data_IF_754228860338
#
_entry.id   IF_754228860338
#
_cell.length_a   1.000
_cell.length_b   1.000
_cell.length_c   1.000
_cell.angle_alpha   90.00
_cell.angle_beta   90.00
_cell.angle_gamma   90.00
#
_symmetry.space_group_name_H-M   'P 1'
#
loop_
_entity.id
_entity.type
_entity.pdbx_description
1 polymer ?
#
# COMPACT_ATOMS: atom_id res chain seq x y z
N UNK A 1 -10.89 4.89 28.57
CA UNK A 1 -11.83 4.31 28.76
C UNK A 1 -11.47 3.19 29.35
N UNK A 2 -12.23 3.07 30.78
CA UNK A 2 -12.09 2.17 31.87
C UNK A 2 -12.16 0.97 30.93
N UNK A 3 -10.95 -0.49 31.75
CA UNK A 3 -10.91 -1.28 31.30
C UNK A 3 -12.60 -2.34 31.81
N UNK A 4 -13.37 -3.24 31.13
CA UNK A 4 -14.30 -3.76 31.21
C UNK A 4 -14.60 -4.80 32.37
N UNK A 5 -15.05 -5.56 32.72
CA UNK A 5 -15.10 -6.26 34.08
C UNK A 5 -15.43 -8.03 32.68
N UNK A 6 -15.11 -8.96 33.26
CA UNK A 6 -15.00 -10.20 32.92
C UNK A 6 -16.72 -10.54 32.42
N UNK A 7 -17.62 -9.94 32.96
CA UNK A 7 -19.04 -10.18 32.61
C UNK A 7 -19.69 -9.32 31.66
N UNK A 8 -19.00 -8.15 31.51
CA UNK A 8 -19.25 -6.40 30.35
C UNK A 8 -18.92 -7.15 29.73
N UNK A 9 -17.39 -7.61 29.53
CA UNK A 9 -17.14 -8.34 28.24
C UNK A 9 -17.62 -9.38 27.53
N UNK A 10 -18.15 -10.14 28.38
CA UNK A 10 -18.92 -11.35 28.05
C UNK A 10 -20.23 -10.99 27.01
N UNK A 11 -20.88 -9.60 27.63
CA UNK A 11 -22.30 -8.90 27.07
C UNK A 11 -21.69 -8.16 25.87
N UNK A 12 -20.66 -7.54 25.78
CA UNK A 12 -19.86 -6.52 24.72
C UNK A 12 -18.74 -7.13 24.07
N UNK A 13 -18.58 -8.54 23.43
CA UNK A 13 -18.27 -8.58 22.54
C UNK A 13 -17.80 -8.80 21.04
N UNK A 14 -18.56 -7.89 20.42
CA UNK A 14 -18.93 -7.05 19.53
C UNK A 14 -18.55 -5.66 19.41
N UNK A 15 -18.59 -5.23 20.42
CA UNK A 15 -17.98 -3.38 20.99
C UNK A 15 -16.62 -3.49 21.46
N UNK A 16 -16.24 -2.69 19.53
CA UNK A 16 -14.49 -2.04 19.88
C UNK A 16 -14.91 -0.96 19.64
N UNK A 17 -14.70 0.07 20.76
CA UNK A 17 -14.42 1.65 19.87
C UNK A 17 -13.42 1.96 18.90
N UNK A 18 -12.51 1.42 19.29
CA UNK A 18 -11.24 1.51 18.63
C UNK A 18 -11.01 1.44 17.01
N UNK A 19 -11.97 0.10 16.66
CA UNK A 19 -11.33 -1.06 15.26
C UNK A 19 -13.04 -1.45 14.89
N UNK A 20 -13.50 -0.95 14.60
CA UNK A 20 -14.75 -1.00 13.53
C UNK A 20 -14.45 -2.05 12.11
N UNK A 21 -15.22 -3.30 12.02
CA UNK A 21 -15.55 -3.44 10.97
C UNK A 21 -15.18 -3.40 9.32
N UNK A 22 -15.99 -2.17 9.43
CA UNK A 22 -15.82 -1.70 8.07
C UNK A 22 -14.52 -0.62 7.82
N UNK A 23 -13.89 0.21 9.02
CA UNK A 23 -13.21 0.73 9.31
C UNK A 23 -11.74 -0.25 9.69
N UNK A 24 -11.60 -1.91 9.45
CA UNK A 24 -10.17 -2.39 9.57
C UNK A 24 -9.02 -1.85 8.88
N UNK A 25 -9.60 -1.19 7.58
CA UNK A 25 -8.19 -0.91 6.96
C UNK A 25 -7.77 0.63 7.48
N UNK A 26 -8.41 0.91 8.72
CA UNK A 26 -7.49 2.31 9.09
C UNK A 26 -6.47 2.13 9.53
N UNK A 27 -6.29 1.32 10.47
CA UNK A 27 -5.51 0.77 11.50
C UNK A 27 -4.57 0.39 10.55
N UNK A 28 -4.23 -0.30 9.38
CA UNK A 28 -3.35 -0.09 8.63
C UNK A 28 -2.83 0.97 7.68
N UNK A 29 -4.00 1.89 7.62
CA UNK A 29 -3.48 3.08 6.68
C UNK A 29 -2.85 3.96 7.70
N UNK A 30 -3.08 4.16 8.90
CA UNK A 30 -2.54 4.80 10.00
C UNK A 30 -1.12 4.50 10.23
N UNK A 31 -0.78 2.66 9.87
CA UNK A 31 0.28 2.20 10.66
C UNK A 31 1.35 2.68 9.13
N UNK A 32 0.92 2.99 7.99
CA UNK A 32 1.71 3.07 6.74
C UNK A 32 1.55 4.55 6.28
N UNK A 33 1.17 5.30 6.89
CA UNK A 33 1.09 6.47 6.97
C UNK A 33 2.05 7.55 8.06
N UNK A 34 2.48 6.72 8.84
CA UNK A 34 3.24 7.29 10.46
C UNK A 34 4.45 6.27 9.63
N UNK A 35 4.93 5.04 9.16
CA UNK A 35 5.92 4.53 8.63
C UNK A 35 6.48 5.73 7.92
N UNK A 36 5.49 5.72 6.48
CA UNK A 36 6.70 6.66 5.29
C UNK A 36 6.55 7.90 5.38
N UNK A 37 6.04 8.47 6.53
CA UNK A 37 5.86 10.42 7.00
C UNK A 37 4.97 10.87 5.78
N UNK A 38 3.86 10.29 5.47
CA UNK A 38 2.96 10.94 4.43
C UNK A 38 1.91 12.11 5.41
N UNK A 39 2.10 12.71 4.76
CA UNK A 39 1.43 14.27 5.34
C UNK A 39 -0.17 13.95 5.03
N UNK A 40 -0.51 13.83 4.08
CA UNK A 40 -2.02 13.91 3.62
C UNK A 40 -2.43 12.50 3.58
N UNK A 41 -3.56 12.52 4.01
CA UNK A 41 -4.05 10.98 3.73
C UNK A 41 -4.80 10.83 2.98
N UNK A 42 -5.01 11.35 1.99
CA UNK A 42 -6.03 11.37 0.49
C UNK A 42 -4.65 11.07 -0.18
N UNK A 43 -3.30 11.22 0.23
CA UNK A 43 -2.20 10.77 -0.78
C UNK A 43 -1.96 9.08 -0.88
N UNK A 44 -2.28 8.32 0.23
CA UNK A 44 -2.72 7.66 1.01
C UNK A 44 -3.28 6.77 0.20
N UNK A 45 -4.91 7.16 0.21
CA UNK A 45 -5.96 6.86 -0.47
C UNK A 45 -6.05 7.24 -2.38
N UNK A 46 -4.93 7.82 -2.73
CA UNK A 46 -4.99 7.79 -4.52
C UNK A 46 -4.09 6.82 -4.46
N UNK A 47 -2.61 6.27 -4.03
CA UNK A 47 -2.06 5.30 -4.01
C UNK A 47 -2.69 3.72 -4.20
N UNK A 48 -3.20 3.65 -3.30
CA UNK A 48 -4.12 2.24 -2.66
C UNK A 48 -4.98 2.18 -4.10
N UNK A 49 -6.05 3.16 -4.35
CA UNK A 49 -6.40 3.30 -5.56
C UNK A 49 -5.70 2.50 -7.06
N UNK A 50 -4.86 3.30 -7.01
CA UNK A 50 -3.50 2.98 -8.20
C UNK A 50 -3.07 1.82 -8.01
N UNK A 51 -2.84 1.42 -6.76
CA UNK A 51 -2.65 -0.57 -6.81
C UNK A 51 -3.98 -1.34 -7.26
N UNK A 52 -5.13 -0.96 -6.61
CA UNK A 52 -5.84 -1.62 -6.99
C UNK A 52 -6.76 -1.34 -8.66
N UNK A 53 -5.90 -0.69 -9.25
CA UNK A 53 -6.15 -0.33 -10.62
C UNK A 53 -4.81 -1.33 -11.43
N UNK A 54 -4.19 -1.44 -11.23
CA UNK A 54 -3.32 -2.06 -11.83
C UNK A 54 -3.47 -3.90 -11.36
N UNK A 55 -4.00 -3.80 -10.21
CA UNK A 55 -4.36 -5.30 -10.07
C UNK A 55 -5.52 -5.89 -10.62
N UNK A 56 -6.32 -4.83 -11.02
CA UNK A 56 -7.36 -5.27 -12.28
C UNK A 56 -7.10 -5.27 -13.45
N UNK A 57 -6.02 -4.15 -13.97
CA UNK A 57 -5.75 -4.13 -15.29
C UNK A 57 -4.60 -6.15 -15.37
N UNK A 58 -4.06 -6.01 -14.52
CA UNK A 58 -3.26 -7.51 -14.68
C UNK A 58 -4.96 -8.67 -14.12
N UNK A 59 -5.77 -8.56 -13.97
CA UNK A 59 -6.89 -9.64 -13.50
C UNK A 59 -7.68 -9.76 -14.89
N UNK A 60 -7.60 -8.84 -15.89
CA UNK A 60 -8.13 -8.39 -17.17
C UNK A 60 -6.98 -9.19 -17.89
N UNK A 61 -5.57 -8.82 -18.21
CA UNK A 61 -4.85 -9.66 -18.48
C UNK A 61 -4.66 -11.25 -18.69
N UNK A 62 -4.63 -11.95 -17.49
CA UNK A 62 -4.62 -12.61 -16.82
C UNK A 62 -6.20 -13.91 -17.48
N UNK A 63 -7.46 -13.24 -17.92
CA UNK A 63 -8.09 -13.66 -18.14
C UNK A 63 -8.00 -13.84 -19.99
N UNK A 64 -6.96 -13.91 -20.75
CA UNK A 64 -6.87 -13.88 -21.94
C UNK A 64 -5.85 -14.92 -22.16
N UNK A 65 -6.03 -15.46 -23.51
CA UNK A 65 -4.83 -16.57 -23.31
C UNK A 65 -3.66 -16.22 -23.81
N UNK A 66 -2.73 -17.07 -23.34
CA UNK A 66 -1.40 -16.98 -23.37
C UNK A 66 -0.47 -16.56 -24.29
N UNK A 67 -1.04 -16.95 -25.40
CA UNK A 67 -0.53 -16.89 -27.02
C UNK A 67 -1.28 -15.74 -27.79
N UNK A 68 -1.84 -14.77 -27.16
CA UNK A 68 -2.47 -13.57 -27.67
C UNK A 68 -1.33 -12.81 -27.65
N UNK A 69 -1.04 -12.26 -28.80
CA UNK A 69 0.18 -11.04 -29.40
C UNK A 69 -0.43 -9.88 -28.38
N UNK A 70 -1.62 -9.40 -28.22
CA UNK A 70 -2.05 -8.29 -27.55
C UNK A 70 -1.89 -8.25 -25.96
N UNK A 71 -2.27 -9.44 -25.56
CA UNK A 71 -1.54 -9.60 -23.76
C UNK A 71 -0.39 -9.76 -23.80
N UNK A 72 0.95 -9.69 -24.85
CA UNK A 72 2.65 -10.25 -24.44
C UNK A 72 2.81 -8.60 -24.44
N UNK A 73 2.55 -7.89 -25.59
CA UNK A 73 2.65 -6.44 -25.88
C UNK A 73 1.94 -5.94 -24.23
N UNK A 74 0.78 -5.94 -24.56
CA UNK A 74 0.38 -5.22 -23.00
C UNK A 74 1.61 -5.64 -21.61
N UNK A 75 1.58 -6.65 -21.43
CA UNK A 75 2.45 -7.30 -20.45
C UNK A 75 3.47 -7.00 -20.27
N UNK A 76 4.39 -6.63 -21.22
CA UNK A 76 5.82 -5.82 -21.59
C UNK A 76 5.73 -4.82 -21.34
N UNK A 77 4.83 -3.79 -22.06
CA UNK A 77 4.62 -2.66 -21.33
C UNK A 77 3.93 -1.86 -19.48
N UNK A 78 3.30 -3.10 -19.44
CA UNK A 78 3.04 -3.02 -17.98
C UNK A 78 4.15 -2.65 -17.34
N UNK A 79 4.75 -4.48 -17.31
CA UNK A 79 6.50 -4.74 -16.66
C UNK A 79 7.58 -3.63 -16.63
N UNK A 80 7.50 -3.21 -18.03
CA UNK A 80 8.58 -1.97 -17.67
C UNK A 80 8.14 -0.67 -17.20
N UNK A 81 7.21 -0.47 -17.26
CA UNK A 81 6.55 0.98 -16.61
C UNK A 81 6.50 0.87 -15.11
N UNK A 82 6.69 -0.20 -14.71
CA UNK A 82 6.25 -0.66 -13.12
C UNK A 82 7.98 -0.40 -12.82
N UNK A 83 8.46 -1.01 -13.38
CA UNK A 83 10.19 -1.33 -13.38
C UNK A 83 10.96 -0.23 -13.66
N UNK A 84 10.40 0.87 -14.40
CA UNK A 84 11.38 2.15 -14.18
C UNK A 84 10.60 2.94 -13.09
N UNK A 85 9.37 2.90 -13.49
CA UNK A 85 8.95 3.65 -11.91
C UNK A 85 9.59 3.54 -10.26
N UNK A 86 10.59 2.49 -10.31
CA UNK A 86 10.90 1.20 -9.33
C UNK A 86 9.64 0.59 -7.98
N UNK A 87 8.34 0.74 -8.57
CA UNK A 87 7.25 -0.06 -8.00
C UNK A 87 7.75 -1.11 -7.31
N UNK A 88 8.33 -2.25 -8.93
CA UNK A 88 8.74 -3.40 -8.81
C UNK A 88 10.25 -3.73 -8.64
N UNK A 89 10.91 -4.76 -7.85
CA UNK A 89 12.50 -4.36 -7.93
C UNK A 89 12.18 -5.21 -9.43
N UNK A 90 11.59 -6.39 -9.92
CA UNK A 90 12.37 -7.14 -11.41
C UNK A 90 10.85 -6.99 -12.29
N UNK A 91 11.25 -7.09 -13.33
CA UNK A 91 9.95 -7.00 -14.45
C UNK A 91 9.49 -8.42 -15.38
N UNK A 92 10.03 -9.47 -14.30
CA UNK A 92 10.06 -10.95 -14.53
C UNK A 92 8.51 -11.61 -15.15
N UNK A 93 7.96 -11.21 -13.90
CA UNK A 93 6.80 -11.72 -13.31
C UNK A 93 5.75 -10.74 -13.56
N UNK A 94 4.19 -11.30 -13.38
CA UNK A 94 2.82 -10.61 -13.26
C UNK A 94 2.72 -11.00 -11.85
N UNK A 95 3.05 -11.91 -11.06
CA UNK A 95 2.81 -12.19 -9.95
C UNK A 95 2.85 -10.75 -9.04
N UNK A 96 4.26 -10.29 -8.93
CA UNK A 96 4.66 -9.28 -8.24
C UNK A 96 3.69 -7.94 -8.07
N UNK A 97 2.81 -7.86 -9.43
CA UNK A 97 1.95 -6.97 -9.73
C UNK A 97 0.75 -7.16 -9.13
N UNK A 98 0.41 -8.68 -8.64
CA UNK A 98 -0.67 -8.71 -7.99
C UNK A 98 -0.84 -8.42 -6.33
N UNK A 99 0.36 -8.52 -5.84
CA UNK A 99 0.79 -8.12 -4.46
C UNK A 99 0.99 -6.69 -4.28
N UNK A 100 0.92 -5.88 -5.14
CA UNK A 100 1.26 -4.34 -5.03
C UNK A 100 0.27 -3.74 -4.07
N UNK A 101 1.09 -3.23 -3.12
CA UNK A 101 0.39 -2.21 -1.88
C UNK A 101 0.66 -1.24 -2.49
N UNK A 102 -0.05 -0.07 -1.79
CA UNK A 102 0.14 0.93 -1.23
C UNK A 102 1.27 1.66 -0.83
N UNK A 103 2.10 0.45 -0.23
CA UNK A 103 3.33 1.08 0.67
C UNK A 103 4.60 0.72 -0.70
N UNK A 104 4.57 0.00 -1.99
CA UNK A 104 5.26 -0.19 -2.68
C UNK A 104 5.30 1.53 -3.46
N UNK A 105 4.16 1.92 -3.20
CA UNK A 105 4.56 3.41 -4.03
C UNK A 105 4.98 4.38 -2.78
N UNK A 106 4.56 3.96 -1.69
CA UNK A 106 5.27 5.15 -0.74
C UNK A 106 6.74 4.70 0.00
N UNK A 107 7.54 3.65 -0.92
CA UNK A 107 8.73 3.58 -0.78
C UNK A 107 9.59 4.52 -1.95
N UNK A 108 8.73 4.86 -3.16
CA UNK A 108 9.25 5.72 -4.30
C UNK A 108 8.99 6.90 -3.51
N UNK A 109 8.85 7.71 -2.37
CA UNK A 109 8.46 8.74 -2.16
C UNK A 109 10.04 9.97 -1.92
N UNK A 110 10.10 10.68 -2.29
CA UNK A 110 12.02 11.34 -2.27
C UNK A 110 11.81 11.23 -0.96
N UNK A 111 11.34 11.93 0.26
CA UNK A 111 11.76 11.50 1.45
C UNK A 111 12.06 10.15 1.89
N UNK A 112 11.47 9.45 1.44
CA UNK A 112 11.64 8.49 1.75
C UNK A 112 13.39 7.41 0.92
N UNK A 113 13.49 7.58 0.04
CA UNK A 113 14.36 7.08 -1.07
C UNK A 113 15.96 8.14 -0.38
N UNK A 114 15.56 9.27 -0.02
CA UNK A 114 16.90 10.22 0.26
C UNK A 114 17.34 9.61 1.42
N UNK A 115 16.42 9.26 2.51
CA UNK A 115 16.60 8.27 3.67
C UNK A 115 17.66 7.07 3.40
N UNK A 116 16.60 6.16 2.66
CA UNK A 116 17.28 4.63 1.78
C UNK A 116 18.66 4.99 1.25
N UNK A 117 19.14 6.55 0.64
CA UNK A 117 20.50 6.69 0.11
C UNK A 117 21.61 7.35 1.07
N UNK A 118 20.98 7.29 2.59
CA UNK A 118 21.88 7.75 3.70
C UNK A 118 22.22 9.54 3.38
N UNK A 119 21.55 9.78 2.86
CA UNK A 119 21.47 11.37 3.08
C UNK A 119 21.02 12.14 3.96
N UNK A 120 19.65 11.12 4.80
CA UNK A 120 18.94 11.63 5.91
C UNK A 120 19.08 10.66 6.44
N UNK A 121 19.26 10.72 8.08
CA UNK A 121 18.70 9.69 9.11
C UNK A 121 17.11 9.05 9.07
N UNK A 122 16.27 10.23 8.80
CA UNK A 122 15.04 9.81 9.12
C UNK A 122 14.16 10.47 7.57
N UNK A 123 12.93 9.42 7.72
CA UNK A 123 11.82 9.92 6.96
C UNK A 123 11.23 11.12 7.52
N UNK A 124 10.57 11.07 8.60
CA UNK A 124 9.90 12.14 9.29
C UNK A 124 10.89 13.28 10.68
N UNK A 125 10.30 14.64 9.88
CA UNK A 125 10.47 15.29 10.73
C UNK A 125 9.74 15.18 12.03
N UNK A 126 10.46 14.64 13.58
CA UNK A 126 9.35 14.40 14.58
C UNK A 126 8.99 15.73 15.28
N UNK A 127 8.06 15.12 14.91
CA UNK A 127 7.12 16.93 15.47
C UNK A 127 7.27 17.13 17.33
N UNK A 128 8.20 16.75 17.42
CA UNK A 128 8.95 17.11 18.80
C UNK A 128 9.62 18.38 19.15
N UNK A 129 9.55 19.53 17.98
CA UNK A 129 10.31 20.54 18.24
C UNK A 129 9.11 21.56 18.05
N UNK A 130 8.45 21.50 19.12
CA UNK A 130 7.80 22.64 19.34
C UNK A 130 7.65 22.63 20.56
#
# INVERSE_FOLDING_TARGET
>A
MRQLKPHEQKLLRKVNLYQWKRDDNNVREAKIIRKYGIQDREDYTRYNKLSGLVTKVVAQLRKLPASDEERIKMTEVLLDKLYTMGVIPTASSLDKCVELSASSFARRRLSVVVTRNHFTEQVGFDGSIL
#
